data_IF_797412272759
#
_entry.id   IF_797412272759
#
_cell.length_a   1.000
_cell.length_b   1.000
_cell.length_c   1.000
_cell.angle_alpha   90.00
_cell.angle_beta   90.00
_cell.angle_gamma   90.00
#
_symmetry.space_group_name_H-M   'P 1'
#
loop_
_entity.id
_entity.type
_entity.pdbx_description
1 polymer ?
#
# COMPACT_ATOMS: atom_id res chain seq x y z
N UNK A 1 -1.51 13.12 12.29
CA UNK A 1 -1.63 12.26 11.30
C UNK A 1 -2.28 10.68 11.66
N UNK A 2 -3.26 9.97 11.27
CA UNK A 2 -3.69 9.00 11.70
C UNK A 2 -3.46 7.62 10.85
N UNK A 3 -3.09 6.04 11.57
CA UNK A 3 -2.91 5.36 10.71
C UNK A 3 -4.36 4.71 10.11
N UNK A 4 -5.18 4.28 9.20
CA UNK A 4 -6.58 3.68 9.27
C UNK A 4 -6.15 2.25 10.23
N UNK A 5 -7.26 1.98 10.42
CA UNK A 5 -7.42 0.67 11.51
C UNK A 5 -6.67 -0.65 10.81
N UNK A 6 -7.27 -0.69 10.01
CA UNK A 6 -6.73 -1.68 9.08
C UNK A 6 -5.51 -1.88 9.27
N UNK A 7 -4.30 -0.57 8.73
CA UNK A 7 -2.76 -1.22 8.92
C UNK A 7 -2.48 -0.67 10.60
N UNK A 8 -2.83 -0.31 11.58
CA UNK A 8 -2.43 -0.59 12.85
C UNK A 8 -2.59 -2.40 13.04
N UNK A 9 -4.01 -2.93 12.86
CA UNK A 9 -3.50 -4.78 13.27
C UNK A 9 -2.10 -4.97 12.25
N UNK A 10 -1.21 -4.73 11.45
CA UNK A 10 -0.36 -5.15 10.71
C UNK A 10 0.75 -4.51 11.52
N UNK A 11 1.02 -3.36 12.23
CA UNK A 11 2.13 -2.93 12.92
C UNK A 11 2.12 -3.38 14.18
N UNK A 12 3.52 -4.04 14.59
CA UNK A 12 4.18 -4.28 15.89
C UNK A 12 3.59 -3.24 16.65
N UNK A 13 3.05 -3.12 17.89
CA UNK A 13 2.52 -1.93 18.85
C UNK A 13 3.89 -1.25 18.95
N UNK A 14 5.10 -1.75 19.14
CA UNK A 14 6.16 -0.83 19.10
C UNK A 14 6.67 -0.21 17.87
N UNK A 15 6.23 -0.27 16.65
CA UNK A 15 6.47 0.09 15.43
C UNK A 15 6.36 1.34 15.37
N UNK A 16 7.85 2.54 15.09
CA UNK A 16 7.63 3.58 14.75
C UNK A 16 7.33 3.83 13.52
N UNK A 17 5.93 4.65 13.28
CA UNK A 17 5.33 5.02 12.20
C UNK A 17 5.98 6.50 11.85
N UNK A 18 6.24 6.57 10.71
CA UNK A 18 7.25 7.76 9.85
C UNK A 18 6.38 7.63 8.22
N UNK A 19 5.98 9.31 8.24
CA UNK A 19 5.62 9.89 6.45
C UNK A 19 6.90 10.47 6.13
N UNK A 20 7.37 9.72 5.74
CA UNK A 20 8.94 10.17 4.83
C UNK A 20 8.87 11.90 4.21
N UNK A 21 7.98 12.00 3.85
CA UNK A 21 7.29 13.89 3.66
C UNK A 21 7.58 14.81 3.79
N UNK A 22 8.01 14.11 5.60
CA UNK A 22 8.07 14.86 7.04
C UNK A 22 9.55 14.84 7.49
N UNK A 23 9.81 15.94 7.19
CA UNK A 23 11.75 16.25 8.00
C UNK A 23 11.85 15.65 9.53
N UNK A 24 10.79 16.39 10.13
CA UNK A 24 10.59 15.31 11.45
C UNK A 24 10.70 13.91 11.78
N UNK A 25 9.49 13.55 11.12
CA UNK A 25 9.29 11.60 11.10
C UNK A 25 10.50 11.06 10.51
N UNK A 26 11.65 12.08 9.21
CA UNK A 26 12.68 10.87 9.12
C UNK A 26 13.97 11.21 9.97
N UNK A 27 13.66 12.04 10.99
CA UNK A 27 14.73 12.45 12.12
C UNK A 27 14.40 11.50 13.20
N UNK A 28 13.45 11.01 13.38
CA UNK A 28 12.54 10.02 14.11
C UNK A 28 13.39 9.10 14.24
N UNK A 29 13.21 8.35 12.89
CA UNK A 29 13.56 7.12 12.29
C UNK A 29 15.09 6.47 12.52
N UNK A 30 16.13 7.52 12.12
CA UNK A 30 17.68 7.95 12.34
C UNK A 30 17.62 7.40 13.67
N UNK A 31 17.22 8.40 14.37
CA UNK A 31 17.05 8.09 16.09
C UNK A 31 17.12 6.77 16.62
N UNK A 32 16.29 5.81 16.12
CA UNK A 32 16.31 4.57 16.76
C UNK A 32 17.16 3.70 16.72
N UNK A 33 17.42 2.65 17.37
CA UNK A 33 18.32 1.78 17.68
C UNK A 33 18.36 0.73 16.32
N UNK A 34 19.26 0.18 15.61
CA UNK A 34 19.39 -1.18 15.19
C UNK A 34 18.44 -1.95 15.62
N UNK A 35 17.85 -2.50 14.65
CA UNK A 35 16.77 -3.33 14.61
C UNK A 35 15.68 -3.20 14.97
N UNK A 36 15.10 -2.13 15.66
CA UNK A 36 13.73 -1.74 15.78
C UNK A 36 12.88 -1.39 14.23
N UNK A 37 11.42 -2.04 14.67
CA UNK A 37 10.67 -2.03 13.71
C UNK A 37 10.00 -0.61 13.63
N UNK A 38 9.89 -0.48 12.10
CA UNK A 38 9.52 0.98 11.63
C UNK A 38 8.57 0.64 10.31
N UNK A 39 7.61 1.50 10.49
CA UNK A 39 6.39 1.59 9.30
C UNK A 39 6.27 2.60 8.76
N UNK A 40 6.68 2.62 7.34
CA UNK A 40 6.64 3.75 6.20
C UNK A 40 5.49 3.69 5.51
N UNK A 41 4.94 4.84 5.25
CA UNK A 41 3.97 5.14 4.46
C UNK A 41 3.80 6.72 4.00
N UNK A 42 3.08 6.31 2.91
CA UNK A 42 3.02 7.16 2.01
C UNK A 42 1.72 7.17 1.15
N UNK A 43 1.05 8.25 1.24
CA UNK A 43 -0.32 8.43 0.69
C UNK A 43 -0.47 8.99 -0.82
N UNK A 44 0.39 8.74 -1.31
CA UNK A 44 0.16 9.80 -3.06
C UNK A 44 0.52 8.68 -3.75
N UNK A 45 0.21 9.00 -5.11
CA UNK A 45 0.24 7.59 -6.09
C UNK A 45 1.72 7.40 -6.71
N UNK A 46 1.98 6.01 -6.98
CA UNK A 46 3.16 5.97 -7.18
C UNK A 46 4.35 5.56 -5.88
N UNK A 47 3.35 5.61 -5.30
CA UNK A 47 4.45 5.85 -3.50
C UNK A 47 5.66 4.70 -3.39
N UNK A 48 5.43 3.51 -4.23
CA UNK A 48 6.60 2.04 -3.77
C UNK A 48 7.39 2.81 -3.84
N UNK A 49 8.17 3.51 -5.10
CA UNK A 49 9.39 3.92 -5.66
C UNK A 49 10.10 4.48 -4.59
N UNK A 50 8.96 5.61 -3.80
CA UNK A 50 9.57 6.73 -3.22
C UNK A 50 9.76 6.28 -1.60
N UNK A 51 8.75 5.17 -1.48
CA UNK A 51 8.79 4.42 -0.61
C UNK A 51 10.15 3.48 0.22
N UNK A 52 10.79 2.88 -0.81
CA UNK A 52 11.76 1.88 -1.74
C UNK A 52 12.84 3.29 -1.26
N UNK A 53 13.28 4.08 -2.13
CA UNK A 53 14.34 4.98 -2.12
C UNK A 53 14.40 6.17 -0.06
N UNK A 54 13.17 6.19 0.31
CA UNK A 54 13.36 6.61 1.61
C UNK A 54 13.46 5.55 2.85
N UNK A 55 13.55 4.29 2.55
CA UNK A 55 13.53 3.19 3.33
C UNK A 55 14.89 3.06 3.26
N UNK A 56 16.02 3.03 2.09
CA UNK A 56 17.07 3.15 1.69
C UNK A 56 18.08 4.40 2.27
N UNK A 57 17.57 5.23 2.38
CA UNK A 57 17.89 6.49 2.92
C UNK A 57 18.16 6.42 3.82
N UNK A 58 16.89 5.91 4.92
CA UNK A 58 16.64 6.15 6.55
C UNK A 58 17.48 4.44 6.81
N UNK A 59 18.10 3.92 5.94
CA UNK A 59 18.78 2.63 6.50
C UNK A 59 18.14 1.51 7.53
N UNK A 60 16.68 1.08 6.64
CA UNK A 60 15.36 0.43 6.80
C UNK A 60 15.56 -0.52 5.96
N UNK A 61 16.07 -1.50 6.68
CA UNK A 61 15.33 -3.21 5.74
C UNK A 61 14.23 -3.58 5.70
N UNK A 62 13.41 -3.55 4.33
CA UNK A 62 12.21 -3.57 4.08
C UNK A 62 11.48 -5.23 4.34
N UNK A 63 11.12 -5.60 5.20
CA UNK A 63 10.27 -7.06 5.55
C UNK A 63 9.20 -6.98 4.73
N UNK A 64 8.40 -5.99 4.59
CA UNK A 64 7.06 -6.26 4.11
C UNK A 64 6.52 -4.78 2.91
N UNK A 65 6.00 -5.13 1.93
CA UNK A 65 5.44 -3.65 1.19
C UNK A 65 4.25 -4.55 1.53
N UNK A 66 3.26 -3.27 1.40
CA UNK A 66 1.31 -3.22 1.49
C UNK A 66 1.04 -2.14 0.61
N UNK A 67 -0.45 -2.61 0.52
CA UNK A 67 -1.02 -1.78 -0.69
C UNK A 67 -2.23 -1.56 0.14
N UNK A 68 -2.73 -0.02 0.62
CA UNK A 68 -3.79 0.19 1.69
C UNK A 68 -4.71 1.09 0.31
N UNK A 69 -5.63 -0.07 0.40
CA UNK A 69 -7.31 0.36 -0.14
C UNK A 69 -8.60 0.86 0.17
N UNK A 70 -9.53 1.52 -0.15
CA UNK A 70 -9.13 2.40 -1.48
C UNK A 70 -8.52 3.41 -1.37
N UNK A 71 -8.20 3.86 -0.37
CA UNK A 71 -7.38 5.18 0.31
C UNK A 71 -7.02 5.10 1.40
N UNK A 72 -6.17 5.99 1.90
CA UNK A 72 -5.61 5.63 3.13
C UNK A 72 -6.66 6.14 4.60
N UNK A 73 -7.33 7.22 4.13
CA UNK A 73 -8.27 7.75 5.23
C UNK A 73 -9.71 7.08 5.34
N UNK A 74 -9.51 6.33 3.81
CA UNK A 74 -11.40 4.93 3.62
C UNK A 74 -10.46 3.50 3.50
N UNK A 75 -9.57 3.00 4.20
CA UNK A 75 -9.14 2.09 3.93
C UNK A 75 -9.91 1.09 4.45
N UNK A 76 -10.26 -0.34 3.42
CA UNK A 76 -11.26 -1.46 3.67
C UNK A 76 -10.44 -2.37 3.39
N UNK A 77 -9.25 -2.14 2.84
CA UNK A 77 -8.35 -3.58 2.32
C UNK A 77 -6.93 -3.09 2.52
N UNK A 78 -5.95 -3.90 2.67
CA UNK A 78 -4.85 -4.09 3.42
C UNK A 78 -4.24 -5.16 2.79
N UNK A 79 -3.28 -5.13 1.57
CA UNK A 79 -2.93 -7.18 0.84
C UNK A 79 -1.39 -6.32 0.86
N UNK A 80 -0.87 -7.49 0.52
CA UNK A 80 0.50 -7.18 0.80
C UNK A 80 1.00 -6.99 -1.05
N UNK A 81 1.92 -6.55 -1.30
CA UNK A 81 2.49 -6.05 -2.50
C UNK A 81 3.06 -6.89 -3.48
N UNK A 82 2.32 -8.29 -3.80
CA UNK A 82 2.77 -9.56 -4.14
C UNK A 82 1.64 -9.44 -5.47
N UNK A 83 2.15 -10.60 -6.67
CA UNK A 83 1.11 -10.34 -7.65
C UNK A 83 -0.18 -11.43 -7.35
N UNK A 84 -0.32 -12.77 -6.34
CA UNK A 84 -0.94 -13.57 -5.56
C UNK A 84 -1.74 -13.02 -4.68
N UNK A 85 -1.27 -12.12 -4.20
CA UNK A 85 -2.31 -11.08 -3.14
C UNK A 85 -3.39 -10.18 -3.81
N UNK A 86 -2.66 -9.51 -4.84
CA UNK A 86 -2.55 -8.30 -5.39
C UNK A 86 -4.10 -8.74 -6.11
N UNK A 87 -4.24 -10.12 -7.09
CA UNK A 87 -5.09 -11.08 -7.73
C UNK A 87 -6.26 -11.67 -6.85
N UNK A 88 -5.91 -12.12 -5.78
CA UNK A 88 -6.86 -12.16 -4.62
C UNK A 88 -7.76 -11.38 -4.15
N UNK A 89 -7.72 -9.94 -3.94
CA UNK A 89 -7.91 -8.86 -3.80
C UNK A 89 -8.63 -8.06 -4.68
N UNK A 90 -7.84 -8.63 -6.22
CA UNK A 90 -9.17 -8.02 -7.56
C UNK A 90 -10.31 -8.85 -7.42
N UNK A 91 -10.36 -10.30 -7.27
CA UNK A 91 -11.12 -11.37 -7.34
C UNK A 91 -12.11 -11.30 -6.73
N UNK A 92 -11.95 -10.48 -4.80
CA UNK A 92 -12.36 -10.10 -4.15
C UNK A 92 -13.49 -9.16 -4.27
N UNK A 93 -13.06 -7.78 -4.88
CA UNK A 93 -13.28 -6.50 -5.25
C UNK A 93 -14.60 -6.97 -6.04
N UNK A 94 -14.22 -7.60 -7.27
CA UNK A 94 -15.01 -8.37 -8.29
C UNK A 94 -16.23 -8.86 -7.90
N UNK A 95 -16.12 -9.71 -7.18
CA UNK A 95 -17.38 -10.55 -6.17
C UNK A 95 -17.74 -9.54 -5.14
N UNK A 96 -17.75 -8.27 -4.88
CA UNK A 96 -18.06 -7.61 -3.54
C UNK A 96 -19.60 -6.91 -4.10
N UNK A 97 -20.22 -7.08 -3.40
CA UNK A 97 -21.73 -5.90 -3.82
C UNK A 97 -21.12 -4.52 -4.22
N UNK A 98 -21.57 -3.80 -4.86
CA UNK A 98 -20.89 -2.49 -5.14
C UNK A 98 -21.90 -1.33 -3.63
N UNK A 99 -23.13 -1.80 -3.05
CA UNK A 99 -23.56 -0.67 -2.27
C UNK A 99 -23.17 -1.08 -0.70
N UNK A 100 -21.64 -1.51 -0.45
CA UNK A 100 -21.10 -1.46 0.44
C UNK A 100 -19.48 -0.62 0.74
N UNK A 101 -19.05 -0.59 -0.31
CA UNK A 101 -18.00 0.16 -0.15
C UNK A 101 -17.73 1.32 0.07
N UNK A 102 -17.49 2.64 0.77
CA UNK A 102 -17.15 3.80 0.97
C UNK A 102 -15.73 4.08 -0.03
N UNK A 103 -16.16 4.08 -1.77
CA UNK A 103 -14.93 4.10 -2.37
C UNK A 103 -15.29 3.49 -3.69
N UNK A 104 -16.40 3.57 -3.85
CA UNK A 104 -17.47 2.48 -5.10
C UNK A 104 -16.78 3.37 -6.49
N UNK A 105 -16.35 4.39 -6.92
CA UNK A 105 -15.72 5.36 -7.60
C UNK A 105 -14.53 4.64 -8.23
N UNK A 106 -13.34 4.49 -7.29
CA UNK A 106 -11.95 3.97 -7.54
C UNK A 106 -12.19 2.57 -7.59
N UNK A 107 -12.97 1.97 -7.11
CA UNK A 107 -13.22 0.44 -7.29
C UNK A 107 -13.72 0.12 -8.72
N UNK A 108 -14.84 0.69 -8.63
CA UNK A 108 -15.80 0.40 -9.91
C UNK A 108 -15.08 1.08 -11.55
N UNK A 109 -14.04 1.98 -11.47
CA UNK A 109 -12.95 2.51 -12.56
C UNK A 109 -12.18 1.38 -12.28
N UNK A 110 -11.37 0.82 -10.86
CA UNK A 110 -10.01 -0.25 -11.38
C UNK A 110 -10.99 -1.45 -11.56
N UNK A 111 -12.45 -1.76 -11.69
CA UNK A 111 -12.68 -3.06 -12.28
C UNK A 111 -13.19 -2.95 -13.55
N UNK A 112 -13.84 -1.84 -14.02
CA UNK A 112 -14.01 -1.57 -15.34
C UNK A 112 -12.76 -1.33 -16.22
N UNK A 113 -11.55 -0.90 -15.73
CA UNK A 113 -10.61 -1.17 -16.53
C UNK A 113 -9.78 -2.49 -16.24
N UNK A 114 -9.95 -3.66 -14.94
CA UNK A 114 -9.57 -4.62 -15.58
C UNK A 114 -10.04 -5.81 -16.33
N UNK A 115 -11.97 -5.32 -15.89
CA UNK A 115 -12.43 -6.10 -17.48
C UNK A 115 -12.46 -5.82 -18.76
N UNK A 116 -12.46 -4.58 -19.04
CA UNK A 116 -11.72 -3.94 -20.43
C UNK A 116 -10.27 -4.79 -20.91
N UNK A 117 -9.27 -4.82 -19.95
CA UNK A 117 -8.06 -5.25 -20.63
C UNK A 117 -8.21 -6.93 -20.31
N UNK A 118 -9.26 -7.78 -19.54
CA UNK A 118 -9.55 -8.97 -19.85
C UNK A 118 -9.83 -9.43 -21.21
N UNK A 119 -11.35 -8.93 -21.20
CA UNK A 119 -11.73 -8.59 -22.94
C UNK A 119 -10.96 -8.37 -23.88
N UNK A 120 -9.68 -7.71 -23.73
CA UNK A 120 -8.94 -7.61 -25.23
C UNK A 120 -8.52 -9.09 -25.39
N UNK A 121 -8.49 -9.99 -24.09
CA UNK A 121 -7.46 -11.20 -24.75
C UNK A 121 -6.20 -11.10 -24.72
N UNK A 122 -5.61 -10.52 -23.88
CA UNK A 122 -3.88 -10.02 -24.23
C UNK A 122 -3.28 -10.98 -22.95
N UNK A 123 -2.11 -11.38 -22.37
CA UNK A 123 -1.38 -11.34 -20.69
C UNK A 123 -1.46 -10.23 -20.43
N UNK A 124 -2.30 -9.33 -20.71
CA UNK A 124 -2.85 -7.79 -20.04
C UNK A 124 -2.79 -7.65 -18.04
N UNK A 125 -3.72 -9.19 -17.96
CA UNK A 125 -4.23 -8.77 -16.34
C UNK A 125 -3.29 -8.61 -15.65
N UNK A 126 -2.18 -9.18 -15.69
CA UNK A 126 -0.87 -8.99 -14.94
C UNK A 126 0.12 -7.20 -15.05
N UNK A 127 -0.53 -6.74 -16.28
CA UNK A 127 -0.10 -5.47 -16.28
C UNK A 127 -1.26 -4.29 -16.05
N UNK A 128 -2.25 -4.73 -16.07
CA UNK A 128 -3.78 -4.03 -15.72
C UNK A 128 -3.50 -4.26 -14.15
N UNK A 129 -3.06 -5.01 -13.24
CA UNK A 129 -2.68 -5.66 -11.60
C UNK A 129 -1.15 -4.32 -11.36
N UNK A 130 -0.60 -4.49 -12.35
CA UNK A 130 1.01 -3.43 -11.92
C UNK A 130 0.25 -2.12 -12.36
N UNK A 131 -0.68 -1.62 -13.25
CA UNK A 131 -1.10 -0.51 -13.31
C UNK A 131 -1.77 0.26 -12.32
N UNK A 132 -2.71 -1.06 -11.83
CA UNK A 132 -3.66 -0.56 -10.92
C UNK A 132 -2.71 -0.01 -9.43
N UNK A 133 -1.56 -1.12 -9.49
CA UNK A 133 -0.55 -0.63 -8.10
C UNK A 133 0.05 0.78 -8.33
N UNK A 134 0.11 1.33 -9.60
CA UNK A 134 0.50 2.86 -9.36
C UNK A 134 -0.54 3.65 -9.56
N UNK A 135 -1.31 3.20 -9.45
CA UNK A 135 -2.69 4.25 -9.02
C UNK A 135 -3.23 4.54 -7.90
N UNK A 136 -2.91 3.34 -7.09
CA UNK A 136 -3.04 2.94 -5.68
C UNK A 136 -2.60 4.07 -4.67
N UNK A 137 -3.27 5.34 -4.08
CA UNK A 137 -2.82 6.23 -3.61
C UNK A 137 -1.77 5.66 -2.09
N UNK A 138 -2.39 4.41 -1.11
CA UNK A 138 -2.29 4.12 -0.09
C UNK A 138 -0.86 2.80 -0.43
N UNK A 139 0.20 3.25 0.46
CA UNK A 139 1.13 2.38 0.42
C UNK A 139 1.66 2.08 1.58
N UNK A 140 2.29 1.29 2.82
CA UNK A 140 2.80 1.02 3.88
C UNK A 140 3.89 -0.38 3.14
N UNK A 141 5.47 0.14 4.07
CA UNK A 141 6.33 -0.18 4.31
C UNK A 141 6.27 -0.50 5.44
N UNK A 142 7.39 -2.08 6.02
CA UNK A 142 7.26 -2.61 7.14
C UNK A 142 8.43 -3.25 6.98
N UNK A 143 9.44 -2.83 8.27
CA UNK A 143 10.86 -3.09 8.07
C UNK A 143 11.44 -2.66 9.66
N UNK A 144 12.51 -3.12 9.36
CA UNK A 144 13.35 -2.39 10.31
C UNK A 144 14.77 -1.83 10.78
N UNK A 145 15.41 -0.95 11.12
CA UNK A 145 16.35 -0.43 11.43
C UNK A 145 17.42 -1.03 10.97
N UNK A 146 18.17 -1.21 10.32
CA UNK A 146 19.78 -1.58 9.83
C UNK A 146 20.89 -0.89 10.61
#
# INVERSE_FOLDING_TARGET
MSIPAAARVLLPQSAALAWPGSSGDADRVLALPPGAPVALADRRLGSRARLRRHAARLGVVVDAEYVVLPTWDRATFVANDDPASLRWLMSTLATTPPDLSRGRLAVDVALRLWLSLAAAGRPGAGLAARLLVLVVPGRLVIGRRG
#
